data_IF_373213575976
#
_entry.id   IF_373213575976
#
_cell.length_a   1.000
_cell.length_b   1.000
_cell.length_c   1.000
_cell.angle_alpha   90.00
_cell.angle_beta   90.00
_cell.angle_gamma   90.00
#
_symmetry.space_group_name_H-M   'P 1'
#
loop_
_entity.id
_entity.type
_entity.pdbx_description
1 polymer ?
#
# COMPACT_ATOMS: atom_id res chain seq x y z
N UNK A 1 -65.15 0.06 -16.51
CA UNK A 1 -63.34 -0.26 -17.52
C UNK A 1 -62.66 0.39 -16.20
N UNK A 2 -62.27 -1.07 -15.87
CA UNK A 2 -61.38 -0.58 -14.70
C UNK A 2 -59.70 -0.26 -14.95
N UNK A 3 -59.58 1.10 -15.12
CA UNK A 3 -58.30 1.63 -15.61
C UNK A 3 -57.10 0.52 -15.12
N UNK A 4 -55.84 -0.26 -15.35
CA UNK A 4 -54.70 -0.74 -14.58
C UNK A 4 -54.65 0.10 -13.41
N UNK A 5 -54.32 -0.41 -12.27
CA UNK A 5 -53.47 0.47 -11.12
C UNK A 5 -52.45 0.51 -11.52
N UNK A 6 -51.94 2.28 -11.19
CA UNK A 6 -50.95 2.31 -11.58
C UNK A 6 -49.25 1.88 -10.43
N UNK A 7 -49.56 1.38 -9.77
CA UNK A 7 -48.54 0.06 -8.76
C UNK A 7 -48.22 -0.86 -9.70
N UNK A 8 -49.07 -1.29 -10.93
CA UNK A 8 -48.72 -3.12 -11.60
C UNK A 8 -47.80 -2.51 -12.69
N UNK A 9 -47.54 -1.67 -13.07
CA UNK A 9 -46.87 -0.33 -13.96
C UNK A 9 -45.36 -0.07 -13.97
N UNK A 10 -45.07 -0.18 -12.57
CA UNK A 10 -43.69 0.24 -12.49
C UNK A 10 -43.04 -1.09 -11.65
N UNK A 11 -41.98 -1.75 -12.00
CA UNK A 11 -40.94 -2.49 -12.03
C UNK A 11 -39.84 -1.81 -11.12
N UNK A 12 -39.26 -1.85 -10.06
CA UNK A 12 -38.25 -1.52 -9.50
C UNK A 12 -37.16 -1.93 -10.22
N UNK A 13 -36.56 -1.25 -11.45
CA UNK A 13 -35.21 -1.50 -12.00
C UNK A 13 -34.03 -1.06 -10.77
N UNK A 14 -33.11 -1.34 -10.52
CA UNK A 14 -31.91 -1.16 -10.66
C UNK A 14 -31.31 0.39 -10.95
N UNK A 15 -30.80 1.57 -10.13
CA UNK A 15 -30.65 2.92 -11.22
C UNK A 15 -29.64 2.76 -12.13
N UNK A 16 -29.94 2.35 -13.42
CA UNK A 16 -29.06 2.00 -14.52
C UNK A 16 -27.89 3.46 -14.78
N UNK A 17 -28.07 4.75 -13.67
CA UNK A 17 -27.28 5.21 -14.30
C UNK A 17 -25.96 5.06 -12.78
N UNK A 18 -26.05 4.27 -11.41
CA UNK A 18 -25.37 4.98 -10.48
C UNK A 18 -25.15 3.62 -10.16
N UNK A 19 -23.38 3.41 -10.55
CA UNK A 19 -22.62 1.99 -9.55
C UNK A 19 -22.11 2.79 -8.08
N UNK A 20 -22.12 2.48 -7.16
CA UNK A 20 -21.58 3.18 -5.36
C UNK A 20 -20.20 2.05 -5.69
N UNK A 21 -18.90 2.34 -5.64
CA UNK A 21 -17.97 1.59 -4.99
C UNK A 21 -17.33 2.09 -4.00
N UNK A 22 -16.32 1.38 -2.95
CA UNK A 22 -15.68 2.47 -1.82
C UNK A 22 -14.41 1.93 -2.30
N UNK A 23 -13.31 3.46 -2.10
CA UNK A 23 -12.19 2.95 -2.15
C UNK A 23 -11.73 4.13 -0.60
N UNK A 24 -10.34 3.67 -0.94
CA UNK A 24 -10.03 4.36 0.19
C UNK A 24 -8.61 4.91 -0.30
N UNK A 25 -8.73 6.66 -0.55
CA UNK A 25 -7.56 7.63 -1.02
C UNK A 25 -6.37 7.60 -0.50
N UNK A 26 -6.63 7.76 0.57
CA UNK A 26 -5.81 8.02 2.10
C UNK A 26 -4.46 7.00 2.65
N UNK A 27 -4.37 5.95 1.38
CA UNK A 27 -3.22 5.00 2.07
C UNK A 27 -1.74 6.01 1.73
N UNK A 28 -1.57 5.44 2.81
CA UNK A 28 0.13 6.06 3.61
C UNK A 28 1.51 5.43 3.69
N UNK A 29 0.88 3.82 2.76
CA UNK A 29 2.11 2.88 2.60
C UNK A 29 3.32 3.43 2.03
N UNK A 30 2.97 4.36 0.60
CA UNK A 30 3.59 4.40 -0.46
C UNK A 30 4.34 5.67 -0.17
N UNK A 31 4.11 6.67 0.86
CA UNK A 31 4.52 7.84 1.53
C UNK A 31 5.57 7.40 2.49
N UNK A 32 5.37 6.36 3.41
CA UNK A 32 6.63 6.40 4.38
C UNK A 32 7.38 5.18 3.85
N UNK A 33 7.31 3.81 2.86
CA UNK A 33 8.09 3.00 2.03
C UNK A 33 7.45 3.09 0.61
N UNK A 34 8.65 4.07 -0.28
CA UNK A 34 8.46 3.91 -1.69
C UNK A 34 8.89 2.81 -2.31
N UNK A 35 7.83 2.05 -3.55
CA UNK A 35 8.13 1.33 -3.83
C UNK A 35 9.15 1.20 -4.97
N UNK A 36 10.27 0.40 -4.93
CA UNK A 36 11.28 -0.32 -5.78
C UNK A 36 11.73 -1.60 -6.15
N UNK A 37 11.86 -1.20 -7.28
CA UNK A 37 11.47 -2.23 -8.79
C UNK A 37 12.56 -3.15 -8.55
N UNK A 38 12.07 -4.99 -8.68
CA UNK A 38 13.53 -5.57 -8.57
C UNK A 38 13.40 -6.50 -9.69
N UNK A 39 14.26 -6.79 -10.06
CA UNK A 39 14.26 -7.97 -11.46
C UNK A 39 14.25 -9.27 -10.51
N UNK A 40 14.79 -9.45 -9.47
CA UNK A 40 14.87 -10.91 -8.76
C UNK A 40 14.02 -10.89 -7.56
N UNK A 41 13.78 -12.38 -7.31
CA UNK A 41 12.73 -12.64 -6.27
C UNK A 41 13.56 -12.34 -4.34
N UNK A 42 14.82 -12.71 -4.70
CA UNK A 42 15.43 -12.55 -3.41
C UNK A 42 17.06 -12.73 -3.96
N UNK A 43 17.73 -11.21 -3.48
CA UNK A 43 19.26 -11.20 -3.95
C UNK A 43 19.34 -10.16 -2.29
N UNK A 44 20.72 -10.05 -2.04
CA UNK A 44 21.26 -8.76 -1.17
C UNK A 44 21.40 -7.56 -1.77
N UNK A 45 21.41 -6.68 -0.78
CA UNK A 45 21.96 -5.49 -0.82
C UNK A 45 22.46 -4.92 0.06
N UNK A 46 23.52 -3.99 -0.51
CA UNK A 46 24.40 -3.00 0.41
C UNK A 46 23.98 -2.23 1.61
N UNK A 47 23.98 -2.20 2.91
CA UNK A 47 24.01 -1.49 3.92
C UNK A 47 24.99 -0.30 4.21
N UNK A 48 25.01 0.68 4.39
CA UNK A 48 25.62 1.78 4.55
C UNK A 48 25.54 2.09 6.23
N UNK A 49 26.60 2.11 6.93
CA UNK A 49 26.59 2.38 7.80
C UNK A 49 25.97 3.89 8.16
N UNK A 50 25.75 4.43 9.75
CA UNK A 50 25.42 5.75 10.49
C UNK A 50 26.59 6.60 10.29
N UNK A 51 27.41 6.88 9.91
CA UNK A 51 28.93 7.51 10.18
C UNK A 51 28.72 8.73 9.43
N UNK A 52 27.90 8.51 8.46
CA UNK A 52 27.57 9.58 8.07
C UNK A 52 26.87 11.15 8.08
N UNK A 53 25.73 10.56 9.07
CA UNK A 53 24.64 11.20 10.06
C UNK A 53 25.78 11.93 11.05
N UNK A 54 26.68 11.60 11.18
CA UNK A 54 27.02 12.37 12.32
C UNK A 54 27.66 13.48 11.71
N UNK A 55 27.74 14.78 12.65
CA UNK A 55 28.35 16.15 12.53
C UNK A 55 29.63 16.07 12.19
N UNK A 56 29.89 16.53 11.41
CA UNK A 56 31.76 16.85 11.48
C UNK A 56 31.83 18.06 10.74
N UNK A 57 32.79 18.83 11.56
CA UNK A 57 33.40 20.05 10.83
C UNK A 57 34.50 20.08 10.42
N UNK A 58 33.70 20.47 8.81
CA UNK A 58 35.16 20.19 7.56
C UNK A 58 35.88 21.66 7.42
N UNK A 59 35.77 22.36 8.50
CA UNK A 59 36.91 24.07 8.27
C UNK A 59 37.90 23.23 8.69
N UNK A 60 38.47 23.50 7.52
CA UNK A 60 40.00 23.73 7.09
C UNK A 60 41.12 24.44 6.99
N UNK A 61 42.14 24.61 7.62
CA UNK A 61 43.24 25.65 7.93
C UNK A 61 43.94 25.83 6.55
N UNK A 62 44.32 26.73 5.59
CA UNK A 62 45.15 26.70 5.13
C UNK A 62 46.30 26.47 4.93
N UNK A 63 46.71 25.61 4.16
CA UNK A 63 47.95 24.28 4.02
C UNK A 63 47.87 23.15 5.01
N UNK A 64 46.57 22.38 6.02
CA UNK A 64 46.59 21.32 6.32
C UNK A 64 45.68 20.43 5.40
N UNK A 65 45.55 18.98 5.51
CA UNK A 65 45.60 18.17 4.99
C UNK A 65 44.02 17.80 5.10
N UNK A 66 42.95 17.39 4.38
CA UNK A 66 41.42 17.27 4.46
C UNK A 66 41.47 15.97 5.33
N UNK A 67 40.01 15.93 6.36
CA UNK A 67 40.23 14.86 6.81
C UNK A 67 39.64 13.57 6.02
N UNK A 68 39.71 12.26 6.42
CA UNK A 68 39.29 10.93 6.00
C UNK A 68 37.99 11.11 6.22
N UNK A 69 37.20 10.48 4.86
CA UNK A 69 35.66 10.02 5.62
C UNK A 69 35.80 8.30 5.34
N UNK A 70 36.08 7.44 6.40
CA UNK A 70 35.85 6.02 6.07
C UNK A 70 34.43 5.65 6.45
N UNK A 71 33.55 4.86 5.74
CA UNK A 71 32.27 4.43 6.22
C UNK A 71 32.38 2.26 6.04
N UNK A 72 31.32 1.89 6.79
CA UNK A 72 31.24 0.72 6.94
C UNK A 72 30.77 0.35 5.83
N UNK A 73 30.37 -0.76 5.58
CA UNK A 73 29.72 -1.88 4.34
C UNK A 73 29.05 -3.21 5.02
N UNK A 74 28.13 -3.27 4.76
CA UNK A 74 27.42 -4.65 5.66
C UNK A 74 26.19 -4.99 4.41
N UNK A 75 26.15 -6.04 4.15
CA UNK A 75 24.60 -6.70 3.29
C UNK A 75 23.36 -7.26 4.07
N UNK A 76 22.40 -7.05 3.38
CA UNK A 76 21.35 -7.93 4.11
C UNK A 76 20.65 -8.19 2.97
N UNK A 77 19.54 -9.17 3.03
CA UNK A 77 19.24 -10.08 2.17
C UNK A 77 16.83 -9.12 2.23
N UNK A 78 16.66 -9.66 1.01
CA UNK A 78 15.77 -9.41 0.81
C UNK A 78 14.69 -10.87 0.20
N UNK A 79 13.36 -11.14 0.94
CA UNK A 79 12.84 -12.00 -0.16
C UNK A 79 11.58 -11.68 -0.50
N UNK A 80 10.50 -11.73 -1.55
CA UNK A 80 9.68 -11.06 -2.40
C UNK A 80 8.87 -12.31 -2.45
N UNK A 81 8.14 -12.30 -1.43
CA UNK A 81 6.62 -13.57 -1.00
C UNK A 81 5.72 -13.08 -2.27
N UNK A 82 5.55 -14.17 -3.00
CA UNK A 82 4.29 -14.12 -4.22
C UNK A 82 3.24 -14.24 -3.56
N UNK A 83 2.57 -13.19 -3.44
CA UNK A 83 0.54 -13.47 -3.10
C UNK A 83 -0.28 -13.35 -4.34
N UNK A 84 -1.46 -13.99 -4.78
CA UNK A 84 -1.80 -14.35 -5.88
C UNK A 84 -3.67 -14.48 -5.24
N UNK A 85 -4.63 -13.60 -5.67
CA UNK A 85 -5.95 -13.89 -5.63
C UNK A 85 -6.78 -13.61 -7.15
N UNK A 86 -7.93 -14.39 -6.86
CA UNK A 86 -8.63 -14.38 -7.98
C UNK A 86 -10.01 -14.53 -7.68
N UNK A 87 -10.83 -13.65 -8.61
CA UNK A 87 -11.89 -13.18 -8.60
C UNK A 87 -12.48 -14.32 -9.56
N UNK A 88 -13.72 -14.88 -9.63
CA UNK A 88 -14.54 -15.32 -10.72
C UNK A 88 -15.66 -15.07 -11.03
N UNK A 89 -15.39 -14.24 -12.35
CA UNK A 89 -16.40 -13.74 -13.00
C UNK A 89 -17.31 -15.00 -13.89
N UNK A 90 -18.85 -15.43 -13.62
CA UNK A 90 -19.48 -16.44 -14.87
C UNK A 90 -19.84 -15.67 -16.25
N UNK A 91 -19.57 -16.58 -16.84
CA UNK A 91 -19.93 -15.97 -18.69
C UNK A 91 -21.61 -15.59 -18.07
N UNK A 92 -23.21 -16.58 -17.45
CA UNK A 92 -23.91 -15.97 -17.49
C UNK A 92 -24.15 -14.72 -16.81
N UNK A 93 -23.53 -14.44 -15.86
CA UNK A 93 -23.57 -13.37 -15.23
C UNK A 93 -22.99 -11.81 -15.95
N UNK A 94 -22.52 -11.68 -16.47
CA UNK A 94 -21.66 -11.11 -17.65
C UNK A 94 -22.63 -10.73 -18.89
N UNK A 95 -23.37 -11.55 -19.65
CA UNK A 95 -24.76 -12.07 -20.00
C UNK A 95 -25.99 -11.17 -19.77
N UNK A 96 -25.90 -11.32 -18.05
CA UNK A 96 -27.17 -10.67 -17.76
C UNK A 96 -26.99 -9.34 -16.79
N UNK A 97 -25.64 -8.79 -16.97
CA UNK A 97 -25.14 -7.41 -16.24
C UNK A 97 -26.21 -6.10 -17.44
N UNK A 98 -26.75 -5.67 -16.47
CA UNK A 98 -27.30 -4.27 -17.33
C UNK A 98 -26.47 -3.30 -16.65
N UNK A 99 -26.47 -2.06 -17.98
CA UNK A 99 -25.98 -0.90 -17.41
C UNK A 99 -26.43 -0.20 -16.18
N UNK A 100 -25.16 0.38 -14.96
CA UNK A 100 -23.93 0.73 -15.56
C UNK A 100 -22.50 -0.50 -15.12
N UNK A 101 -23.30 -1.56 -14.51
CA UNK A 101 -22.53 -2.48 -14.44
C UNK A 101 -21.69 -2.82 -15.41
N UNK A 102 -20.45 -3.04 -14.14
CA UNK A 102 -18.87 -3.94 -15.37
C UNK A 102 -18.69 -4.99 -14.33
N UNK A 103 -18.94 -5.92 -14.47
CA UNK A 103 -19.13 -6.99 -13.03
C UNK A 103 -17.11 -7.47 -13.28
N UNK A 104 -16.73 -7.60 -14.53
CA UNK A 104 -15.28 -7.51 -14.85
C UNK A 104 -14.27 -6.59 -14.37
N UNK A 105 -14.82 -5.38 -14.74
CA UNK A 105 -14.28 -3.82 -14.23
C UNK A 105 -14.17 -3.83 -12.62
N UNK A 106 -15.48 -4.04 -11.86
CA UNK A 106 -15.08 -4.42 -10.71
C UNK A 106 -14.67 -5.08 -10.26
N UNK A 107 -14.96 -6.35 -10.35
CA UNK A 107 -14.39 -7.35 -9.73
C UNK A 107 -12.22 -7.16 -10.26
N UNK A 108 -11.76 -6.40 -11.19
CA UNK A 108 -10.62 -5.90 -10.68
C UNK A 108 -10.17 -4.47 -10.14
N UNK A 109 -10.82 -3.92 -10.29
CA UNK A 109 -10.83 -2.53 -8.94
C UNK A 109 -10.73 -3.50 -7.82
N UNK A 110 -12.13 -4.70 -7.13
CA UNK A 110 -11.84 -4.77 -5.72
C UNK A 110 -11.19 -5.46 -5.78
N UNK A 111 -9.95 -6.23 -6.81
CA UNK A 111 -8.64 -6.80 -6.43
C UNK A 111 -7.89 -6.16 -6.29
N UNK A 112 -7.36 -4.95 -7.05
CA UNK A 112 -6.52 -4.26 -6.73
C UNK A 112 -6.67 -3.26 -5.13
N UNK A 113 -8.01 -3.17 -4.98
CA UNK A 113 -7.88 -2.59 -3.48
C UNK A 113 -7.77 -3.71 -2.47
N UNK A 114 -8.14 -4.66 -2.59
CA UNK A 114 -7.50 -6.17 -1.66
C UNK A 114 -5.77 -5.54 -1.54
N UNK A 115 -5.46 -5.70 -2.53
CA UNK A 115 -3.52 -5.93 -2.63
C UNK A 115 -3.20 -4.40 -2.15
N UNK A 116 -3.92 -3.04 -2.28
CA UNK A 116 -3.37 -2.02 -1.73
C UNK A 116 -3.51 -1.94 0.14
N UNK A 117 -4.83 -2.69 0.28
CA UNK A 117 -4.96 -3.13 1.67
C UNK A 117 -3.88 -3.69 1.93
N UNK A 118 -3.55 -5.24 2.06
CA UNK A 118 -2.43 -5.83 2.30
C UNK A 118 -1.44 -5.54 2.19
N UNK A 119 -0.91 -3.94 1.53
CA UNK A 119 0.40 -3.27 1.53
C UNK A 119 0.17 -2.46 2.88
N UNK A 120 -0.84 -1.88 3.09
CA UNK A 120 -0.67 -0.96 3.98
C UNK A 120 -0.90 -1.58 5.19
N UNK A 121 -1.31 -2.74 6.13
CA UNK A 121 -1.38 -3.80 6.86
C UNK A 121 0.45 -3.83 7.06
N UNK A 122 0.99 -4.26 5.92
CA UNK A 122 2.11 -5.52 6.03
C UNK A 122 3.44 -4.00 6.32
N UNK A 123 3.01 -2.50 5.97
CA UNK A 123 3.64 -1.45 6.62
C UNK A 123 3.24 -1.31 7.61
N UNK A 124 2.60 -1.17 8.02
CA UNK A 124 1.43 -1.03 9.53
C UNK A 124 2.55 -1.88 10.59
N UNK A 125 2.54 -3.35 10.28
CA UNK A 125 3.16 -4.14 10.72
C UNK A 125 4.36 -3.74 11.10
N UNK A 126 5.59 -3.96 9.95
CA UNK A 126 6.83 -3.72 9.94
C UNK A 126 6.90 -1.96 10.79
N UNK A 127 6.52 -1.24 10.46
CA UNK A 127 6.30 0.06 11.68
C UNK A 127 6.25 -0.06 12.83
N UNK A 128 5.09 -0.62 13.67
CA UNK A 128 4.44 -1.03 14.68
C UNK A 128 5.66 -1.96 15.12
N UNK A 129 6.24 -2.97 14.81
CA UNK A 129 6.83 -3.86 15.36
C UNK A 129 8.23 -3.44 16.13
N UNK A 130 8.04 -2.91 17.07
CA UNK A 130 9.42 -2.74 18.32
C UNK A 130 11.01 -4.06 18.08
N UNK A 131 10.52 -4.83 17.53
CA UNK A 131 12.22 -5.37 16.69
C UNK A 131 12.93 -4.49 15.83
N UNK A 132 12.07 -3.86 14.63
CA UNK A 132 12.18 -3.29 13.41
C UNK A 132 13.01 -2.16 13.89
N UNK A 133 11.77 -1.18 14.92
CA UNK A 133 11.79 0.11 15.01
C UNK A 133 12.63 0.07 16.86
N UNK A 134 13.55 -0.24 17.07
CA UNK A 134 14.06 0.02 18.08
C UNK A 134 14.18 1.35 18.71
N UNK A 135 14.71 2.43 18.53
CA UNK A 135 13.91 4.16 18.95
C UNK A 135 12.26 3.95 19.20
N UNK A 136 11.92 3.90 19.71
CA UNK A 136 10.47 3.25 20.47
C UNK A 136 10.03 3.45 22.01
N UNK A 137 9.32 4.57 21.88
CA UNK A 137 8.82 4.46 23.45
C UNK A 137 6.99 4.18 23.70
N UNK A 138 7.13 3.53 24.79
CA UNK A 138 5.57 2.87 25.16
C UNK A 138 4.68 3.89 25.66
N UNK A 139 4.08 4.63 26.11
CA UNK A 139 3.25 5.62 26.62
C UNK A 139 2.57 4.59 27.09
N UNK A 140 2.51 5.20 29.02
CA UNK A 140 1.35 4.60 29.90
C UNK A 140 0.56 5.46 30.66
N UNK A 141 -1.01 5.14 31.21
CA UNK A 141 -1.38 5.87 31.62
C UNK A 141 -1.42 7.09 31.63
N UNK A 142 -1.40 8.21 32.82
CA UNK A 142 -2.02 9.34 32.04
C UNK A 142 -0.63 10.26 30.92
N UNK A 143 -0.25 9.36 30.35
CA UNK A 143 1.23 9.73 29.19
C UNK A 143 0.23 9.33 28.48
N UNK A 144 -0.88 8.85 28.05
CA UNK A 144 -1.18 8.45 26.76
C UNK A 144 -2.24 9.71 26.21
N UNK A 145 -2.35 9.96 25.29
CA UNK A 145 -2.95 11.37 24.84
C UNK A 145 -4.35 10.44 24.87
#
# INVERSE_FOLDING_TARGET
>A
MSSPQATQIHIDQALTTFSQLYTNEDYVADQIMPMVNVNKRSDKWFVYGKEHFRYRNAIRQPGALADEFNYSLTTSSYFAQPRAERHLVLADDVMEQDDPLSEEVDAAELLMELFWLIREVDVANYLTSTANLTNNTALSGTTQW
#
